data_IF_869767563897
#
_entry.id   IF_869767563897
#
_cell.length_a   1.000
_cell.length_b   1.000
_cell.length_c   1.000
_cell.angle_alpha   90.00
_cell.angle_beta   90.00
_cell.angle_gamma   90.00
#
_symmetry.space_group_name_H-M   'P 1'
#
loop_
_entity.id
_entity.type
_entity.pdbx_description
1 polymer ?
#
# COMPACT_ATOMS: atom_id res chain seq x y z
N UNK A 1 1.66 -20.94 7.98
CA UNK A 1 0.88 -20.05 9.40
C UNK A 1 0.88 -19.12 9.61
N UNK A 2 -0.01 -18.29 9.89
CA UNK A 2 -0.16 -16.56 9.61
C UNK A 2 -0.57 -16.37 10.88
N UNK A 3 -0.40 -15.18 11.25
CA UNK A 3 -0.21 -14.42 12.63
C UNK A 3 -1.20 -13.07 12.22
N UNK A 4 -2.04 -12.92 12.95
CA UNK A 4 -2.70 -11.87 12.92
C UNK A 4 -2.92 -10.93 14.04
N UNK A 5 -3.09 -9.79 14.06
CA UNK A 5 -3.07 -8.79 14.97
C UNK A 5 -4.10 -7.40 15.25
N UNK A 6 -4.88 -7.59 15.97
CA UNK A 6 -5.74 -6.38 15.76
C UNK A 6 -6.08 -5.50 17.19
N UNK A 7 -5.99 -4.48 16.92
CA UNK A 7 -6.41 -3.56 18.11
C UNK A 7 -8.37 -2.91 17.82
N UNK A 8 -8.87 -3.90 18.86
CA UNK A 8 -10.23 -3.34 18.93
C UNK A 8 -11.22 -2.56 19.73
N UNK A 9 -11.72 -1.65 19.16
CA UNK A 9 -12.17 -0.43 19.79
C UNK A 9 -12.27 0.28 18.99
N UNK A 10 -13.46 2.02 19.56
CA UNK A 10 -13.16 3.09 19.31
C UNK A 10 -13.41 4.01 20.40
N UNK A 11 -12.42 4.44 20.62
CA UNK A 11 -10.67 4.42 20.55
C UNK A 11 -10.01 3.00 20.28
N UNK A 12 -9.36 2.47 19.36
CA UNK A 12 -8.54 1.04 19.77
C UNK A 12 -7.97 1.19 21.16
N UNK A 13 -8.80 -0.52 21.72
CA UNK A 13 -8.09 -0.28 22.83
C UNK A 13 -6.25 -0.48 23.02
N UNK A 14 -5.51 -0.87 23.91
CA UNK A 14 -4.17 -1.09 24.24
C UNK A 14 -4.26 -2.75 24.10
N UNK A 15 -5.41 -3.89 24.43
CA UNK A 15 -5.46 -4.77 24.53
C UNK A 15 -5.44 -5.16 23.12
N UNK A 16 -4.63 -5.67 23.03
CA UNK A 16 -3.97 -6.42 21.30
C UNK A 16 -5.39 -7.65 21.55
N UNK A 17 -5.67 -8.15 20.28
CA UNK A 17 -6.32 -9.96 20.32
C UNK A 17 -5.64 -10.39 19.13
N UNK A 18 -4.89 -11.37 19.17
CA UNK A 18 -4.09 -12.17 18.58
C UNK A 18 -4.43 -13.69 18.02
N UNK A 19 -4.51 -13.99 16.72
CA UNK A 19 -4.85 -14.53 15.98
C UNK A 19 -3.92 -15.78 15.11
N UNK A 20 -4.23 -16.86 15.00
CA UNK A 20 -3.57 -17.84 13.60
C UNK A 20 -4.37 -17.96 13.07
N UNK A 21 -3.75 -18.40 11.86
CA UNK A 21 -4.50 -19.29 10.46
C UNK A 21 -3.58 -20.15 9.62
N UNK A 22 -4.30 -21.34 9.60
CA UNK A 22 -3.50 -22.44 9.09
C UNK A 22 -3.50 -21.82 7.65
N UNK A 23 -2.04 -21.76 6.90
CA UNK A 23 -1.83 -21.74 5.35
C UNK A 23 -2.37 -22.05 4.02
N UNK A 24 -3.22 -23.16 4.66
CA UNK A 24 -4.16 -24.19 3.31
C UNK A 24 -5.33 -23.81 3.94
N UNK A 25 -5.83 -22.86 4.52
CA UNK A 25 -7.06 -22.24 5.00
C UNK A 25 -7.79 -22.77 6.33
N UNK A 26 -8.88 -22.88 6.88
CA UNK A 26 -9.18 -23.24 8.09
C UNK A 26 -10.03 -21.79 9.04
N UNK A 27 -10.24 -22.17 10.38
CA UNK A 27 -11.11 -22.04 11.06
C UNK A 27 -9.82 -21.08 11.80
N UNK A 28 -10.45 -19.64 12.25
CA UNK A 28 -9.38 -18.29 13.02
C UNK A 28 -9.40 -19.04 14.50
N UNK A 29 -7.81 -19.44 14.86
CA UNK A 29 -7.28 -19.84 16.15
C UNK A 29 -6.89 -18.54 17.06
N UNK A 30 -7.96 -18.41 18.04
CA UNK A 30 -6.89 -17.26 19.34
C UNK A 30 -5.88 -17.85 19.71
N UNK A 31 -5.44 -16.67 19.64
CA UNK A 31 -3.92 -17.41 20.65
C UNK A 31 -3.66 -16.10 21.66
N UNK A 32 -3.42 -16.82 23.28
CA UNK A 32 -3.17 -15.49 24.23
C UNK A 32 -2.35 -14.45 24.26
N UNK A 33 -1.16 -14.89 23.24
CA UNK A 33 -0.11 -14.19 23.03
C UNK A 33 0.66 -13.97 21.61
N UNK A 34 1.25 -12.98 21.16
CA UNK A 34 2.21 -13.29 19.88
C UNK A 34 2.91 -14.49 19.81
N UNK A 35 2.94 -14.81 18.83
CA UNK A 35 4.12 -15.80 18.63
C UNK A 35 5.36 -15.22 18.94
N UNK A 36 6.38 -16.09 18.94
CA UNK A 36 8.27 -15.95 19.12
C UNK A 36 8.17 -15.33 17.67
N UNK A 37 8.12 -16.19 16.52
CA UNK A 37 8.24 -15.61 15.11
C UNK A 37 7.81 -14.25 15.27
N UNK A 38 6.66 -14.18 15.94
CA UNK A 38 6.39 -13.12 14.69
C UNK A 38 6.79 -11.54 14.95
N UNK A 39 7.36 -11.36 16.15
CA UNK A 39 8.23 -10.17 16.60
C UNK A 39 9.15 -10.42 15.78
N UNK A 40 10.05 -11.15 15.13
CA UNK A 40 11.27 -11.35 13.81
C UNK A 40 10.23 -10.91 12.90
N UNK A 41 9.81 -11.59 12.22
CA UNK A 41 8.58 -11.43 11.25
C UNK A 41 8.29 -9.77 11.14
N UNK A 42 7.91 -9.18 12.11
CA UNK A 42 7.47 -7.60 12.03
C UNK A 42 9.04 -6.81 11.95
N UNK A 43 9.81 -7.26 12.67
CA UNK A 43 10.88 -6.43 12.31
C UNK A 43 11.37 -6.53 10.48
N UNK A 44 11.67 -7.53 10.34
CA UNK A 44 11.88 -7.90 9.02
C UNK A 44 11.07 -6.81 8.15
N UNK A 45 9.54 -6.83 8.32
CA UNK A 45 9.22 -6.79 7.05
C UNK A 45 8.83 -5.01 6.69
N UNK A 46 9.14 -4.27 7.80
CA UNK A 46 8.90 -2.68 7.80
C UNK A 46 10.27 -1.87 7.69
N UNK A 47 11.24 -3.49 7.79
CA UNK A 47 13.21 -2.67 7.78
C UNK A 47 12.80 -1.85 6.71
N UNK A 48 14.02 -0.99 6.90
CA UNK A 48 13.94 -0.05 5.72
C UNK A 48 15.41 -0.71 4.53
N UNK A 49 16.29 -1.92 5.06
CA UNK A 49 16.72 -2.56 4.53
C UNK A 49 16.31 -3.91 3.85
N UNK A 50 16.48 -4.31 3.03
CA UNK A 50 16.19 -6.28 2.73
C UNK A 50 17.26 -6.82 3.61
N UNK A 51 16.35 -7.67 4.10
CA UNK A 51 17.01 -8.93 5.18
C UNK A 51 18.04 -9.71 4.05
N UNK A 52 19.72 -10.04 4.57
CA UNK A 52 20.93 -10.09 4.12
C UNK A 52 21.00 -9.56 2.95
N UNK A 53 20.50 -8.20 2.91
CA UNK A 53 21.49 -7.34 1.69
C UNK A 53 21.21 -5.91 2.56
N UNK A 54 22.16 -5.55 2.65
CA UNK A 54 22.14 -4.16 3.49
C UNK A 54 22.05 -3.11 3.03
N UNK A 55 22.51 -3.66 1.64
CA UNK A 55 22.86 -2.19 0.45
C UNK A 55 21.77 -2.11 -0.46
N UNK A 56 20.68 -3.10 -0.47
CA UNK A 56 19.43 -2.93 -0.39
C UNK A 56 18.56 -1.99 -0.15
N UNK A 57 18.26 -0.63 0.07
CA UNK A 57 17.80 0.26 0.72
C UNK A 57 16.03 1.24 0.29
N UNK A 58 15.44 1.16 0.69
CA UNK A 58 14.35 2.35 0.33
C UNK A 58 14.57 3.63 0.65
N UNK A 59 14.54 4.27 -0.32
CA UNK A 59 14.92 5.69 -0.02
C UNK A 59 13.91 6.38 0.66
N UNK A 60 13.65 7.21 1.82
CA UNK A 60 12.58 7.93 1.79
C UNK A 60 13.03 9.23 0.93
N UNK A 61 11.37 9.82 0.38
CA UNK A 61 11.71 11.53 -0.28
C UNK A 61 10.85 11.79 0.47
N UNK A 62 10.49 13.02 1.54
CA UNK A 62 9.30 13.82 1.92
C UNK A 62 9.70 14.80 1.72
N UNK A 63 8.34 15.92 1.09
CA UNK A 63 8.31 17.31 0.33
C UNK A 63 7.07 17.44 0.78
N UNK A 64 6.52 18.60 0.39
CA UNK A 64 5.56 19.65 0.30
C UNK A 64 5.17 19.92 -1.61
N UNK A 65 4.16 19.23 -2.01
CA UNK A 65 3.61 19.71 -3.64
C UNK A 65 2.76 20.08 -3.68
N UNK A 66 2.56 21.23 -4.43
CA UNK A 66 1.44 21.92 -4.59
C UNK A 66 0.61 21.03 -5.76
N UNK A 67 0.08 20.38 -5.14
CA UNK A 67 -0.95 19.66 -6.05
C UNK A 67 -2.22 20.75 -6.93
N UNK A 68 -2.15 20.22 -8.27
CA UNK A 68 -2.88 21.11 -8.96
C UNK A 68 -4.63 19.94 -9.32
N UNK A 69 -5.38 20.44 -8.29
CA UNK A 69 -6.67 19.45 -9.29
C UNK A 69 -7.54 20.68 -10.11
N UNK A 70 -7.16 19.97 -11.70
CA UNK A 70 -7.62 19.95 -12.88
C UNK A 70 -8.75 19.63 -13.01
N UNK A 71 -9.97 20.68 -13.54
CA UNK A 71 -11.19 19.54 -13.85
C UNK A 71 -10.95 19.26 -15.19
N UNK A 72 -11.74 17.86 -15.24
CA UNK A 72 -11.62 17.54 -16.88
C UNK A 72 -11.28 18.49 -17.90
N UNK A 73 -10.95 17.89 -19.17
CA UNK A 73 -10.93 18.79 -20.43
C UNK A 73 -11.88 18.99 -20.75
N UNK A 74 -12.74 20.18 -20.96
CA UNK A 74 -14.00 20.71 -21.06
C UNK A 74 -13.55 20.57 -23.23
N UNK A 75 -13.89 19.86 -23.56
CA UNK A 75 -13.34 19.32 -24.98
C UNK A 75 -15.20 19.04 -25.19
N UNK A 76 -15.57 19.72 -25.44
CA UNK A 76 -16.53 20.35 -26.63
C UNK A 76 -17.58 21.61 -26.76
N UNK A 77 -17.33 22.52 -26.90
CA UNK A 77 -18.04 24.16 -27.14
C UNK A 77 -17.29 24.39 -28.81
N UNK A 78 -17.69 24.17 -29.78
CA UNK A 78 -17.98 24.65 -31.19
C UNK A 78 -19.13 25.40 -31.24
N UNK A 79 -18.82 26.58 -31.56
CA UNK A 79 -19.61 28.20 -32.28
C UNK A 79 -21.01 27.97 -32.69
N UNK A 80 -21.64 28.68 -32.02
CA UNK A 80 -22.40 29.61 -32.86
C UNK A 80 -23.15 30.89 -32.36
N UNK A 81 -22.85 31.87 -32.80
CA UNK A 81 -23.95 33.38 -32.31
C UNK A 81 -23.51 34.18 -31.56
N UNK A 82 -23.41 35.57 -31.96
CA UNK A 82 -23.39 36.61 -31.45
C UNK A 82 -24.82 37.28 -31.04
N UNK A 83 -24.70 38.59 -30.39
CA UNK A 83 -24.52 39.14 -29.25
C UNK A 83 -25.71 39.58 -28.48
N UNK A 84 -25.56 39.72 -26.81
CA UNK A 84 -26.58 40.86 -26.09
C UNK A 84 -25.44 40.49 -25.05
N UNK A 85 -25.70 41.90 -23.93
CA UNK A 85 -25.69 42.13 -22.70
C UNK A 85 -25.82 40.70 -21.17
N UNK A 86 -24.44 40.87 -20.86
CA UNK A 86 -24.61 41.25 -19.43
C UNK A 86 -23.09 41.04 -18.81
N UNK A 87 -22.58 42.96 -18.47
CA UNK A 87 -21.40 42.59 -17.29
C UNK A 87 -21.16 41.51 -16.18
N UNK A 88 -20.48 40.37 -16.42
CA UNK A 88 -20.13 39.47 -15.35
C UNK A 88 -18.91 39.22 -15.45
N UNK A 89 -18.07 39.99 -14.81
CA UNK A 89 -15.92 38.94 -15.26
C UNK A 89 -16.46 37.78 -14.67
N UNK A 90 -16.66 36.44 -15.39
CA UNK A 90 -16.57 35.38 -14.13
C UNK A 90 -14.85 35.17 -14.60
N UNK A 91 -14.08 35.28 -13.39
CA UNK A 91 -12.51 35.42 -13.93
C UNK A 91 -12.67 33.83 -13.94
N UNK A 92 -11.95 32.81 -14.70
CA UNK A 92 -11.82 31.66 -14.82
C UNK A 92 -10.38 31.54 -14.27
N UNK A 93 -10.43 31.23 -13.21
CA UNK A 93 -9.30 31.19 -11.79
C UNK A 93 -9.75 31.11 -10.81
N UNK A 94 -9.91 29.87 -10.08
CA UNK A 94 -9.73 29.11 -9.13
C UNK A 94 -9.39 27.84 -9.33
N UNK A 95 -8.48 27.30 -10.10
CA UNK A 95 -7.97 25.93 -9.97
C UNK A 95 -7.07 26.09 -8.79
N UNK A 96 -7.61 25.69 -7.60
CA UNK A 96 -7.10 26.24 -6.34
C UNK A 96 -5.34 25.13 -6.31
N UNK A 97 -4.76 25.45 -6.31
CA UNK A 97 -3.26 24.91 -5.80
C UNK A 97 -3.63 24.28 -4.59
N UNK A 98 -3.98 23.08 -3.74
CA UNK A 98 -3.58 22.78 -2.89
C UNK A 98 -2.09 22.47 -2.34
N UNK A 99 -1.02 22.70 -1.58
CA UNK A 99 0.23 21.92 -0.83
C UNK A 99 -0.28 20.92 -0.15
N UNK A 100 0.16 19.57 -0.52
CA UNK A 100 0.02 18.31 0.00
C UNK A 100 1.18 18.23 0.56
N UNK A 101 1.24 17.55 1.84
CA UNK A 101 2.01 16.57 2.26
C UNK A 101 2.86 15.38 1.64
N UNK A 102 3.59 14.86 0.97
CA UNK A 102 3.86 13.81 0.25
C UNK A 102 5.15 13.44 0.78
N UNK A 103 4.83 12.03 0.91
CA UNK A 103 6.14 11.14 1.20
C UNK A 103 6.12 9.87 0.30
N UNK A 104 7.12 9.41 -0.32
CA UNK A 104 7.27 8.19 -1.10
C UNK A 104 8.44 7.49 -0.32
N UNK A 105 8.15 6.31 -0.74
CA UNK A 105 9.12 5.17 -0.24
C UNK A 105 9.65 5.20 -1.94
N UNK A 106 10.78 4.87 -2.03
CA UNK A 106 11.48 4.05 -3.94
C UNK A 106 12.32 3.03 -3.34
N UNK A 107 12.64 2.20 -4.21
CA UNK A 107 13.60 0.98 -4.34
C UNK A 107 14.36 0.48 -5.35
N UNK A 108 15.50 1.28 -5.44
CA UNK A 108 16.49 1.10 -7.29
C UNK A 108 15.70 2.37 -8.06
N UNK A 109 15.12 3.33 -7.23
CA UNK A 109 14.67 4.21 -8.38
C UNK A 109 12.82 3.99 -8.47
N UNK A 110 12.22 2.64 -8.43
CA UNK A 110 11.12 2.29 -8.47
C UNK A 110 10.61 2.86 -7.19
N UNK A 111 9.17 3.56 -7.48
CA UNK A 111 8.04 3.86 -6.30
C UNK A 111 7.67 2.64 -5.68
N UNK A 112 7.80 2.54 -4.42
CA UNK A 112 7.10 1.22 -3.46
C UNK A 112 5.84 1.80 -2.78
N UNK A 113 6.21 2.92 -2.31
CA UNK A 113 4.85 3.45 -1.60
C UNK A 113 4.60 4.98 -1.17
N UNK A 114 4.01 5.27 -1.57
CA UNK A 114 3.31 6.87 -1.79
C UNK A 114 2.12 7.12 -0.51
N UNK A 115 2.03 8.13 0.01
CA UNK A 115 0.99 8.82 0.72
C UNK A 115 1.25 10.23 0.82
N UNK A 116 -0.17 10.70 0.74
CA UNK A 116 -0.36 12.08 0.38
C UNK A 116 -1.39 12.82 1.49
N UNK A 117 -0.77 13.42 2.05
CA UNK A 117 -1.64 14.18 3.51
C UNK A 117 -2.08 12.96 4.75
N UNK A 118 -1.19 11.72 4.31
CA UNK A 118 -1.62 10.41 5.04
C UNK A 118 -0.38 10.53 6.43
N UNK A 119 -1.24 9.93 7.20
CA UNK A 119 0.35 9.26 7.98
C UNK A 119 0.72 7.87 7.12
N UNK A 120 2.38 7.97 7.13
CA UNK A 120 3.08 6.89 6.65
C UNK A 120 3.26 6.05 8.10
N UNK A 121 2.48 4.41 7.87
CA UNK A 121 2.65 3.38 8.80
C UNK A 121 3.77 1.90 7.73
N UNK A 122 4.76 2.24 8.23
CA UNK A 122 5.16 1.25 8.08
C UNK A 122 4.88 -0.62 7.77
N UNK A 123 5.09 -1.23 6.81
CA UNK A 123 4.70 -2.73 6.57
C UNK A 123 3.38 -2.74 6.40
N UNK A 124 2.39 -1.35 5.75
CA UNK A 124 1.34 -1.31 5.47
C UNK A 124 0.83 -1.49 3.99
N UNK A 125 1.77 -0.66 2.95
CA UNK A 125 2.09 -1.12 1.60
C UNK A 125 3.02 -1.57 1.25
N UNK A 126 3.89 -2.72 2.28
CA UNK A 126 5.11 -3.34 0.99
C UNK A 126 5.30 -4.52 2.52
N UNK A 127 6.05 -5.36 1.74
CA UNK A 127 6.58 -6.40 2.74
C UNK A 127 8.09 -6.72 2.27
N UNK A 128 9.30 -6.95 2.40
CA UNK A 128 10.15 -7.70 2.30
C UNK A 128 9.72 -8.70 2.25
N UNK A 129 10.88 -9.72 1.47
CA UNK A 129 11.01 -10.82 1.21
C UNK A 129 11.85 -11.45 2.64
N UNK A 130 11.70 -12.63 2.14
CA UNK A 130 12.67 -13.47 3.43
C UNK A 130 14.28 -13.57 3.06
N UNK A 131 14.68 -13.26 3.85
CA UNK A 131 16.28 -12.84 3.77
C UNK A 131 17.13 -13.55 2.90
N UNK A 132 18.04 -13.16 1.93
CA UNK A 132 18.77 -13.45 0.71
C UNK A 132 17.82 -13.48 -0.38
N UNK A 133 16.19 -13.10 -0.51
CA UNK A 133 15.55 -13.13 -1.63
C UNK A 133 15.77 -11.49 -2.40
N UNK A 134 15.98 -10.26 -1.85
CA UNK A 134 16.40 -9.44 -2.46
C UNK A 134 14.73 -8.70 -2.62
N UNK A 135 13.60 -9.68 -2.96
CA UNK A 135 12.63 -8.91 -3.22
C UNK A 135 11.36 -8.30 -2.19
N UNK A 136 10.98 -7.60 -2.15
CA UNK A 136 9.62 -6.31 -2.07
C UNK A 136 8.63 -7.23 -2.78
N UNK A 137 7.66 -6.91 -1.74
CA UNK A 137 6.51 -6.98 -2.55
C UNK A 137 5.24 -5.84 -2.21
N UNK A 138 4.94 -4.90 -2.62
CA UNK A 138 3.74 -3.76 -2.37
C UNK A 138 2.51 -3.63 -3.56
N UNK A 139 1.91 -2.60 -2.38
CA UNK A 139 0.81 -2.26 -3.05
C UNK A 139 0.43 -1.26 -3.82
N UNK A 140 0.43 -1.42 -5.19
CA UNK A 140 0.47 -0.19 -6.54
C UNK A 140 -1.30 0.18 -6.42
N UNK A 141 -1.26 1.32 -7.20
CA UNK A 141 -2.49 2.09 -7.49
C UNK A 141 -3.68 0.61 -7.59
N UNK A 142 -5.22 0.94 -7.35
CA UNK A 142 -5.87 0.44 -7.24
C UNK A 142 -5.96 -1.22 -6.39
N UNK A 143 -4.49 -1.07 -5.71
CA UNK A 143 -4.75 -2.13 -4.44
C UNK A 143 -4.29 -3.69 -5.09
N UNK A 144 -3.61 -3.47 -6.28
CA UNK A 144 -2.83 -4.22 -7.04
C UNK A 144 -1.23 -4.85 -6.22
N UNK A 145 -1.58 -5.73 -6.15
CA UNK A 145 -0.10 -6.41 -5.62
C UNK A 145 0.90 -6.46 -6.66
N UNK A 146 2.60 -6.12 -6.12
CA UNK A 146 3.61 -6.07 -7.43
C UNK A 146 4.67 -6.70 -6.71
N UNK A 147 5.46 -7.76 -7.25
CA UNK A 147 6.51 -7.93 -6.76
C UNK A 147 7.56 -7.11 -7.39
N UNK A 148 8.96 -7.06 -7.09
CA UNK A 148 9.75 -6.08 -7.65
C UNK A 148 10.99 -6.80 -6.69
N UNK A 149 12.55 -6.92 -7.73
CA UNK A 149 13.39 -7.43 -7.06
C UNK A 149 15.00 -6.38 -7.04
N UNK A 150 15.94 -6.72 -6.58
CA UNK A 150 17.55 -6.06 -6.32
C UNK A 150 17.69 -6.40 -8.10
N UNK A 151 16.97 -7.16 -8.65
CA UNK A 151 17.47 -6.97 -10.72
C UNK A 151 16.44 -5.93 -11.18
N UNK A 152 15.71 -5.61 -10.78
CA UNK A 152 14.32 -4.84 -11.45
C UNK A 152 13.42 -5.25 -12.01
N UNK A 153 13.69 -6.60 -11.81
CA UNK A 153 12.44 -7.13 -12.43
C UNK A 153 10.84 -6.81 -11.76
N UNK A 154 9.75 -6.49 -12.88
CA UNK A 154 8.40 -6.29 -11.91
C UNK A 154 7.44 -7.42 -12.51
N UNK A 155 7.07 -7.77 -11.39
CA UNK A 155 5.80 -8.60 -11.94
C UNK A 155 4.47 -8.59 -11.01
N UNK A 156 3.30 -8.00 -11.97
CA UNK A 156 2.04 -7.67 -11.43
C UNK A 156 1.38 -9.02 -10.79
N UNK A 157 0.99 -9.14 -9.51
CA UNK A 157 0.11 -10.41 -9.34
C UNK A 157 -0.81 -10.50 -9.81
N UNK A 158 -1.67 -11.24 -10.80
CA UNK A 158 -2.91 -11.43 -11.95
C UNK A 158 -4.02 -11.80 -10.26
N UNK A 159 -4.88 -11.01 -10.70
CA UNK A 159 -6.47 -11.71 -9.85
C UNK A 159 -6.31 -10.49 -8.59
N UNK A 160 -5.54 -9.94 -8.27
CA UNK A 160 -5.52 -9.17 -7.14
C UNK A 160 -6.05 -7.80 -7.24
N UNK A 161 -7.18 -7.35 -6.47
CA UNK A 161 -6.93 -5.62 -6.15
C UNK A 161 -7.48 -5.22 -4.56
N UNK A 162 -7.93 -4.44 -4.55
CA UNK A 162 -8.02 -3.69 -3.27
C UNK A 162 -7.47 -4.92 -1.89
N UNK A 163 -6.17 -5.03 -2.11
CA UNK A 163 -4.91 -5.66 -1.32
C UNK A 163 -4.61 -4.54 -0.33
N UNK A 164 -4.20 -4.60 1.07
CA UNK A 164 -3.91 -4.03 2.06
C UNK A 164 -3.10 -5.52 2.89
N UNK A 165 -1.69 -4.33 3.74
CA UNK A 165 -0.91 -5.18 4.84
C UNK A 165 -0.63 -6.53 3.98
N UNK A 166 0.45 -6.45 2.72
CA UNK A 166 0.87 -7.87 2.01
C UNK A 166 1.98 -8.31 3.22
N UNK A 167 2.43 -9.58 3.27
CA UNK A 167 2.56 -10.63 3.73
C UNK A 167 3.73 -11.50 3.14
N UNK A 168 5.03 -11.65 3.07
CA UNK A 168 5.56 -13.37 2.94
C UNK A 168 5.56 -14.55 3.86
N UNK A 169 5.35 -15.69 3.12
CA UNK A 169 5.59 -16.50 3.36
C UNK A 169 7.22 -16.73 3.96
N UNK A 170 7.17 -17.41 4.79
CA UNK A 170 8.43 -18.07 5.47
C UNK A 170 9.25 -18.67 4.14
N UNK A 171 8.56 -19.83 3.62
CA UNK A 171 9.12 -20.44 2.53
C UNK A 171 9.65 -19.31 0.55
N UNK A 172 8.92 -17.91 0.88
CA UNK A 172 8.51 -17.21 -0.40
C UNK A 172 7.89 -17.88 -1.24
N UNK A 173 6.75 -19.00 -0.86
CA UNK A 173 6.25 -19.15 -1.97
C UNK A 173 4.75 -18.74 -2.15
N UNK A 174 4.07 -17.81 -1.10
CA UNK A 174 3.00 -17.01 -0.75
C UNK A 174 3.18 -15.79 -0.70
N UNK A 175 1.92 -15.21 -0.78
CA UNK A 175 2.09 -14.24 -0.39
C UNK A 175 0.16 -13.92 -0.10
N UNK A 176 0.51 -13.36 1.32
CA UNK A 176 -0.57 -13.02 2.14
C UNK A 176 -0.72 -11.87 2.23
N UNK A 177 -2.15 -11.53 2.17
CA UNK A 177 -2.56 -10.15 2.10
C UNK A 177 -4.12 -9.73 2.59
N UNK A 178 -4.72 -8.81 2.97
CA UNK A 178 -5.87 -8.06 3.92
C UNK A 178 -6.37 -7.80 2.11
N UNK A 179 -7.66 -8.14 2.14
CA UNK A 179 -8.88 -8.15 0.26
C UNK A 179 -9.79 -7.05 1.09
N UNK A 180 -10.04 -5.93 0.45
CA UNK A 180 -11.18 -4.98 0.97
C UNK A 180 -12.39 -5.87 0.54
N UNK A 181 -13.28 -6.38 1.12
CA UNK A 181 -14.61 -6.67 0.33
C UNK A 181 -15.60 -6.18 0.69
N UNK A 182 -15.80 -4.80 1.48
CA UNK A 182 -16.84 -3.99 1.82
C UNK A 182 -16.37 -2.81 2.80
N UNK A 183 -17.54 -1.95 3.02
CA UNK A 183 -17.10 -0.48 3.81
C UNK A 183 -16.22 -1.00 4.95
N UNK A 184 -16.25 -2.28 5.73
CA UNK A 184 -16.04 -2.56 7.04
C UNK A 184 -15.18 -3.91 6.79
N UNK A 185 -15.18 -4.84 5.89
CA UNK A 185 -15.25 -6.08 5.62
C UNK A 185 -13.99 -6.43 4.54
N UNK A 186 -13.41 -7.41 5.42
CA UNK A 186 -12.04 -7.75 4.60
C UNK A 186 -12.15 -9.30 4.56
N UNK A 187 -11.41 -9.68 3.71
CA UNK A 187 -11.02 -10.93 3.84
C UNK A 187 -9.33 -11.21 4.24
N UNK A 188 -9.08 -12.12 4.53
CA UNK A 188 -7.43 -12.59 4.50
C UNK A 188 -7.62 -13.70 3.56
N UNK A 189 -6.65 -13.37 2.79
CA UNK A 189 -6.17 -14.09 1.44
C UNK A 189 -5.22 -14.18 0.94
N UNK A 190 -4.60 -15.32 0.26
CA UNK A 190 -2.96 -15.99 -0.19
C UNK A 190 -2.90 -15.78 -1.04
N UNK A 191 -2.28 -15.91 -2.02
CA UNK A 191 -1.70 -16.55 -3.67
C UNK A 191 -0.25 -16.88 -3.59
N UNK A 192 -0.34 -18.28 -4.20
CA UNK A 192 1.05 -18.38 -4.72
C UNK A 192 2.14 -17.69 -5.66
N UNK A 193 3.10 -17.64 -5.36
CA UNK A 193 4.08 -16.74 -6.96
C UNK A 193 4.99 -17.52 -7.26
N UNK A 194 5.30 -17.31 -8.56
CA UNK A 194 7.19 -18.13 -8.96
C UNK A 194 7.77 -17.11 -9.03
N UNK A 195 8.78 -17.43 -8.84
CA UNK A 195 10.12 -16.55 -9.48
C UNK A 195 10.19 -16.46 -10.50
#
# INVERSE_FOLDING_TARGET
MLYIQTGEGNPPQEKLRHYTVLAGGGPIMTVDAEPDWASTFWTVKQDRAAPGFPALVIEVDQRQEAQKFGMAPAGALDRTGSPESTAGTISPDAGGSQNAHVVRLSLLGQVVGSWVNERVIPGTRFSWGPAGSGAIVYVAEGGRLVLFDREKRTQAVKEVKDALLPAWSTDSAHLAYLAKTGRKKYALSWVTVSR
#
